data_IF_640644771458
#
_entry.id   IF_640644771458
#
_cell.length_a   1.000
_cell.length_b   1.000
_cell.length_c   1.000
_cell.angle_alpha   90.00
_cell.angle_beta   90.00
_cell.angle_gamma   90.00
#
_symmetry.space_group_name_H-M   'P 1'
#
loop_
_entity.id
_entity.type
_entity.pdbx_description
1 polymer ?
#
# COMPACT_ATOMS: atom_id res chain seq x y z
N UNK A 1 -16.79 36.20 -30.16
CA UNK A 1 -15.68 35.91 -30.16
C UNK A 1 -15.48 35.36 -28.93
N UNK A 2 -15.07 34.42 -28.05
CA UNK A 2 -15.29 34.21 -26.41
C UNK A 2 -15.36 32.95 -26.01
N UNK A 3 -14.83 31.85 -26.14
CA UNK A 3 -14.89 30.24 -25.41
C UNK A 3 -13.99 30.56 -24.57
N UNK A 4 -14.70 30.92 -23.06
CA UNK A 4 -14.07 30.97 -21.92
C UNK A 4 -13.10 30.25 -21.67
N UNK A 5 -11.60 30.73 -21.67
CA UNK A 5 -10.25 29.85 -20.92
C UNK A 5 -10.04 28.96 -20.17
N UNK A 6 -10.86 28.75 -19.22
CA UNK A 6 -11.69 27.64 -18.09
C UNK A 6 -11.93 26.34 -18.65
N UNK A 7 -12.04 26.25 -19.51
CA UNK A 7 -13.11 25.01 -20.38
C UNK A 7 -11.89 24.59 -21.05
N UNK A 8 -10.82 24.98 -21.54
CA UNK A 8 -9.77 24.59 -22.06
C UNK A 8 -8.48 23.54 -21.37
N UNK A 9 -8.47 24.57 -19.91
CA UNK A 9 -7.44 23.71 -19.12
C UNK A 9 -8.48 22.51 -18.69
N UNK A 10 -9.95 22.29 -17.90
CA UNK A 10 -10.14 21.23 -17.79
C UNK A 10 -10.35 20.19 -18.89
N UNK A 11 -10.54 20.88 -19.82
CA UNK A 11 -10.09 19.35 -20.87
C UNK A 11 -8.57 19.12 -21.57
N UNK A 12 -8.00 20.13 -21.20
CA UNK A 12 -6.21 19.37 -21.23
C UNK A 12 -5.96 18.67 -20.07
N UNK A 13 -6.49 18.57 -18.40
CA UNK A 13 -6.20 18.18 -17.72
C UNK A 13 -6.85 16.74 -18.04
N UNK A 14 -8.15 16.67 -18.29
CA UNK A 14 -8.42 15.17 -18.65
C UNK A 14 -8.19 14.77 -19.73
N UNK A 15 -7.55 15.19 -20.69
CA UNK A 15 -6.55 14.69 -21.92
C UNK A 15 -5.25 14.14 -21.50
N UNK A 16 -4.51 15.21 -20.58
CA UNK A 16 -3.53 14.79 -20.05
C UNK A 16 -3.72 13.32 -18.93
N UNK A 17 -4.87 13.28 -18.01
CA UNK A 17 -4.87 12.57 -17.71
C UNK A 17 -5.88 11.45 -18.39
N UNK A 18 -6.43 11.07 -19.42
CA UNK A 18 -6.48 10.61 -20.75
C UNK A 18 -5.37 10.06 -21.56
N UNK A 19 -4.29 10.64 -21.44
CA UNK A 19 -3.10 10.16 -22.52
C UNK A 19 -2.23 9.44 -21.15
N UNK A 20 -2.82 9.25 -20.03
CA UNK A 20 -1.88 9.11 -18.83
C UNK A 20 -2.39 7.67 -18.97
N UNK A 21 -3.81 7.14 -19.24
CA UNK A 21 -4.60 6.45 -19.11
C UNK A 21 -4.81 5.47 -20.30
N UNK A 22 -4.45 6.03 -21.30
CA UNK A 22 -4.69 5.86 -22.86
C UNK A 22 -3.57 4.84 -23.22
N UNK A 23 -4.19 3.42 -23.26
CA UNK A 23 -4.34 2.71 -24.93
C UNK A 23 -4.52 1.19 -24.00
N UNK A 24 -5.22 0.74 -24.96
CA UNK A 24 -6.00 -0.85 -24.32
C UNK A 24 -5.08 -1.65 -23.88
N UNK A 25 -4.30 -1.60 -23.11
CA UNK A 25 -3.62 -3.00 -22.15
C UNK A 25 -3.68 -2.49 -20.56
N UNK A 26 -3.92 -3.15 -19.90
CA UNK A 26 -3.84 -2.93 -18.14
C UNK A 26 -2.37 -2.89 -17.88
N UNK A 27 -1.88 -1.84 -17.69
CA UNK A 27 -0.38 -1.91 -17.38
C UNK A 27 -0.48 -1.96 -15.80
N UNK A 28 0.72 -2.33 -15.55
CA UNK A 28 0.71 -3.05 -13.67
C UNK A 28 0.71 -1.76 -12.83
N UNK A 29 -0.64 -1.55 -12.15
CA UNK A 29 -0.94 -0.58 -11.33
C UNK A 29 -0.02 -0.85 -10.23
N UNK A 30 0.29 -1.92 -9.40
CA UNK A 30 1.33 -2.17 -8.60
C UNK A 30 1.67 -2.95 -8.73
N UNK A 31 2.78 -3.91 -7.50
CA UNK A 31 3.41 -4.99 -7.20
C UNK A 31 3.58 -5.32 -6.37
N UNK A 32 3.00 -6.29 -5.50
CA UNK A 32 3.06 -7.21 -4.28
C UNK A 32 4.50 -7.62 -3.92
N UNK A 33 4.56 -7.50 -2.32
CA UNK A 33 5.93 -7.58 -1.89
C UNK A 33 4.91 -8.43 -0.45
N UNK A 34 5.12 -10.01 -0.67
CA UNK A 34 5.01 -10.62 1.26
C UNK A 34 6.25 -10.52 1.95
N UNK A 35 5.63 -10.40 3.18
CA UNK A 35 7.02 -10.33 4.03
C UNK A 35 6.84 -10.96 5.38
N UNK A 36 7.57 -11.48 6.06
CA UNK A 36 7.75 -12.09 7.17
C UNK A 36 8.93 -11.96 8.17
N UNK A 37 8.37 -10.98 9.37
CA UNK A 37 9.49 -10.59 10.32
C UNK A 37 10.37 -9.41 9.25
N UNK A 38 11.58 -9.47 8.97
CA UNK A 38 12.41 -8.47 8.05
C UNK A 38 12.58 -9.68 6.64
N UNK A 39 12.09 -10.52 6.47
CA UNK A 39 12.08 -11.21 5.42
C UNK A 39 11.31 -11.60 4.05
N UNK A 40 11.54 -11.17 3.13
CA UNK A 40 10.55 -11.47 2.06
C UNK A 40 10.23 -12.74 1.75
N UNK A 41 8.95 -13.23 1.35
CA UNK A 41 8.88 -14.51 1.45
C UNK A 41 8.01 -14.39 -0.26
N UNK A 42 8.79 -15.43 -1.05
CA UNK A 42 8.19 -15.35 -2.89
C UNK A 42 8.34 -14.58 -3.26
N UNK A 43 7.98 -14.74 -4.29
CA UNK A 43 8.17 -13.68 -5.63
C UNK A 43 7.63 -12.49 -5.18
N UNK A 44 7.96 -11.48 -5.96
CA UNK A 44 7.07 -10.16 -6.29
C UNK A 44 5.91 -10.65 -7.31
N UNK A 45 4.43 -10.17 -6.74
CA UNK A 45 3.19 -10.32 -7.32
C UNK A 45 2.64 -9.00 -8.45
N UNK A 46 3.03 -8.94 -9.97
CA UNK A 46 2.42 -7.66 -10.42
C UNK A 46 1.10 -7.73 -10.34
N UNK A 47 0.46 -6.56 -10.64
CA UNK A 47 -1.42 -6.87 -10.69
C UNK A 47 -1.39 -5.43 -11.37
N UNK A 48 -1.69 -6.14 -13.06
CA UNK A 48 -2.76 -5.23 -14.13
C UNK A 48 -4.42 -5.25 -13.57
N UNK A 49 -4.87 -6.30 -12.84
CA UNK A 49 -6.71 -5.85 -12.82
C UNK A 49 -6.74 -4.71 -12.04
N UNK A 50 -7.59 -3.76 -12.12
CA UNK A 50 -8.10 -2.81 -10.97
C UNK A 50 -7.73 -3.52 -9.49
N UNK A 51 -8.85 -4.66 -9.49
CA UNK A 51 -8.81 -5.31 -8.21
C UNK A 51 -7.66 -6.87 -8.12
N UNK A 52 -7.42 -7.08 -7.00
CA UNK A 52 -6.66 -7.73 -6.41
C UNK A 52 -6.83 -8.58 -5.19
N UNK A 53 -7.61 -9.95 -4.72
CA UNK A 53 -7.19 -10.44 -3.68
C UNK A 53 -6.03 -11.37 -2.85
N UNK A 54 -5.77 -11.07 -1.65
CA UNK A 54 -4.26 -11.20 -0.76
C UNK A 54 -4.78 -12.05 0.20
N UNK A 55 -4.49 -13.38 0.16
CA UNK A 55 -5.65 -14.35 1.32
C UNK A 55 -4.64 -15.69 1.84
N UNK A 56 -4.61 -16.34 2.62
CA UNK A 56 -4.03 -17.64 3.36
C UNK A 56 -3.95 -18.67 1.85
N UNK A 57 -5.16 -19.25 2.33
CA UNK A 57 -5.80 -19.78 1.33
C UNK A 57 -7.06 -20.81 1.11
N UNK A 58 -7.42 -20.54 0.02
CA UNK A 58 -8.80 -20.54 -0.69
C UNK A 58 -8.37 -21.72 -1.72
N UNK A 59 -9.82 -22.54 -1.72
CA UNK A 59 -9.71 -23.44 -2.83
C UNK A 59 -10.26 -22.67 -3.80
N UNK A 60 -10.80 -21.77 -4.52
CA UNK A 60 -10.80 -21.12 -5.81
C UNK A 60 -10.87 -19.96 -5.37
N UNK A 61 -9.64 -19.46 -4.70
CA UNK A 61 -9.15 -18.09 -4.78
C UNK A 61 -8.89 -17.19 -5.84
N UNK A 62 -9.19 -16.08 -6.38
CA UNK A 62 -8.88 -15.42 -7.24
C UNK A 62 -7.31 -14.50 -6.66
N UNK A 63 -6.37 -14.57 -7.14
CA UNK A 63 -4.96 -13.25 -6.78
C UNK A 63 -4.51 -14.16 -6.22
N UNK A 64 -3.44 -12.85 -4.90
CA UNK A 64 -2.09 -13.62 -4.37
C UNK A 64 -2.51 -14.23 -3.21
N UNK A 65 -2.27 -15.98 -3.03
CA UNK A 65 -2.15 -16.86 -2.40
C UNK A 65 -1.12 -17.15 -1.49
N UNK A 66 -1.03 -16.58 -0.07
CA UNK A 66 0.44 -16.54 0.78
C UNK A 66 0.88 -17.65 1.32
N UNK A 67 -0.23 -19.10 1.34
CA UNK A 67 0.17 -20.11 1.61
C UNK A 67 0.88 -20.77 0.06
N UNK A 68 1.22 -20.40 -0.39
CA UNK A 68 1.75 -20.61 -1.85
C UNK A 68 3.14 -20.01 -1.89
N UNK A 69 3.18 -18.39 -1.65
CA UNK A 69 4.52 -18.18 -1.40
C UNK A 69 5.09 -19.14 -0.36
N UNK A 70 4.56 -19.32 0.92
CA UNK A 70 5.33 -19.83 2.08
C UNK A 70 5.24 -21.19 1.86
N UNK A 71 4.86 -21.60 1.23
CA UNK A 71 5.06 -23.60 0.44
C UNK A 71 6.30 -24.15 1.45
N UNK A 72 7.38 -23.65 1.08
CA UNK A 72 9.07 -23.89 1.43
C UNK A 72 10.00 -22.86 2.16
N UNK A 73 8.98 -22.23 3.09
CA UNK A 73 9.41 -21.49 4.11
C UNK A 73 8.93 -21.76 5.20
N UNK A 74 10.22 -21.88 5.93
CA UNK A 74 9.82 -22.23 7.29
C UNK A 74 9.71 -21.34 8.54
N UNK A 75 8.92 -20.87 8.59
CA UNK A 75 8.58 -19.76 9.71
C UNK A 75 8.03 -20.09 10.81
N UNK A 76 8.87 -19.02 11.58
CA UNK A 76 7.92 -19.17 13.86
C UNK A 76 6.92 -19.45 13.77
N UNK A 77 7.12 -20.14 15.18
CA UNK A 77 5.53 -20.33 15.54
C UNK A 77 4.89 -19.04 15.72
N UNK A 78 5.42 -18.23 16.21
CA UNK A 78 4.90 -16.37 15.87
C UNK A 78 4.05 -16.41 14.45
N UNK A 79 5.00 -16.75 13.47
CA UNK A 79 4.15 -16.21 11.98
C UNK A 79 3.34 -17.21 11.40
N UNK A 80 3.46 -18.35 12.04
CA UNK A 80 2.28 -19.16 11.39
C UNK A 80 1.35 -19.26 11.98
N UNK A 81 0.95 -18.93 13.48
CA UNK A 81 -0.65 -18.43 13.87
C UNK A 81 -0.66 -16.89 13.62
N UNK A 82 0.08 -16.21 12.82
CA UNK A 82 -0.40 -14.87 12.60
C UNK A 82 -1.00 -15.26 10.89
N UNK A 83 -0.26 -15.42 10.01
CA UNK A 83 -0.49 -16.54 8.76
C UNK A 83 -2.00 -16.73 8.75
N UNK A 84 -2.31 -17.92 10.13
CA UNK A 84 -3.79 -18.74 10.03
C UNK A 84 -4.59 -17.57 10.45
N UNK A 85 -4.36 -16.56 11.13
CA UNK A 85 -5.49 -15.50 11.00
C UNK A 85 -5.66 -14.67 9.74
N UNK A 86 -5.04 -14.64 8.54
CA UNK A 86 -5.09 -14.06 7.87
C UNK A 86 -6.71 -14.19 7.25
N UNK A 87 -6.95 -15.82 6.75
CA UNK A 87 -8.02 -16.12 5.86
C UNK A 87 -8.17 -15.60 4.77
N UNK A 88 -9.39 -15.21 4.62
CA UNK A 88 -10.06 -14.37 3.44
C UNK A 88 -9.21 -12.95 3.26
N UNK A 89 -8.50 -12.49 4.30
CA UNK A 89 -7.11 -11.44 3.97
C UNK A 89 -7.58 -9.92 3.67
N UNK A 90 -7.27 -9.71 2.13
CA UNK A 90 -7.59 -8.33 2.04
C UNK A 90 -8.40 -8.15 0.75
N UNK A 91 -9.13 -7.25 0.15
CA UNK A 91 -8.91 -6.95 -1.29
C UNK A 91 -8.29 -5.71 -1.67
N UNK A 92 -7.52 -5.33 -2.33
CA UNK A 92 -6.92 -4.24 -3.10
C UNK A 92 -7.54 -4.10 -3.92
N UNK A 93 -8.31 -2.38 -4.56
CA UNK A 93 -8.86 -1.94 -5.55
C UNK A 93 -8.33 -0.77 -5.74
N UNK A 94 -7.63 -0.41 -7.51
CA UNK A 94 -7.70 0.76 -7.92
C UNK A 94 -8.63 1.72 -8.41
N UNK A 95 -8.93 2.58 -7.45
CA UNK A 95 -10.43 3.21 -8.03
C UNK A 95 -9.69 4.53 -8.71
N UNK A 96 -10.55 5.70 -8.91
CA UNK A 96 -10.55 7.14 -9.36
C UNK A 96 -9.83 7.87 -8.69
N UNK A 97 -10.47 7.87 -7.16
CA UNK A 97 -9.79 9.12 -6.07
C UNK A 97 -8.63 8.12 -5.66
N UNK A 98 -8.11 6.68 -5.62
CA UNK A 98 -6.73 5.86 -4.59
C UNK A 98 -7.20 5.04 -4.96
N UNK A 99 -6.14 4.52 -4.47
CA UNK A 99 -6.10 2.85 -3.69
C UNK A 99 -6.78 2.62 -2.64
N UNK A 100 -7.52 1.30 -2.63
CA UNK A 100 -8.80 1.21 -1.25
C UNK A 100 -8.07 0.08 -1.26
N UNK A 101 -8.07 -0.49 0.55
CA UNK A 101 -8.20 -1.79 1.08
C UNK A 101 -9.26 -2.15 1.72
N UNK A 102 -9.77 -2.93 1.59
CA UNK A 102 -10.59 -3.73 1.80
C UNK A 102 -10.54 -5.17 2.93
N UNK A 103 -10.76 -4.78 4.21
CA UNK A 103 -10.17 -6.09 5.15
C UNK A 103 -11.44 -7.12 5.17
N UNK A 104 -11.26 -7.85 4.20
CA UNK A 104 -11.89 -9.52 4.51
C UNK A 104 -11.36 -10.15 5.57
N UNK A 105 -10.30 -9.88 6.50
CA UNK A 105 -10.02 -11.01 7.52
C UNK A 105 -11.07 -11.06 8.92
N UNK A 106 -11.08 -11.97 9.96
CA UNK A 106 -11.70 -11.68 11.17
C UNK A 106 -10.63 -10.67 11.72
N UNK A 107 -9.80 -10.56 11.53
CA UNK A 107 -8.78 -10.00 12.54
C UNK A 107 -8.56 -8.57 11.69
N UNK A 108 -7.74 -7.17 12.45
CA UNK A 108 -7.67 -6.52 12.10
C UNK A 108 -6.26 -6.15 11.43
N UNK A 109 -6.42 -5.39 9.95
CA UNK A 109 -5.04 -5.22 9.38
C UNK A 109 -4.15 -3.74 10.22
N UNK A 110 -3.12 -3.34 9.80
CA UNK A 110 -2.63 -1.77 10.44
C UNK A 110 -1.71 -1.36 9.21
N UNK A 111 -2.19 0.05 8.25
CA UNK A 111 -1.87 0.37 7.26
C UNK A 111 -0.81 1.40 7.82
N UNK A 112 -0.26 2.06 7.22
CA UNK A 112 1.02 3.55 6.94
C UNK A 112 0.93 3.81 5.58
N UNK A 113 0.82 4.42 4.67
CA UNK A 113 0.99 5.15 4.16
C UNK A 113 0.99 6.65 3.60
N UNK A 114 2.61 7.33 2.82
CA UNK A 114 2.45 8.48 2.71
C UNK A 114 1.48 9.11 2.51
N UNK A 115 0.31 8.82 2.06
CA UNK A 115 -1.22 9.99 2.12
C UNK A 115 -1.74 9.88 2.83
N UNK A 116 -1.59 9.07 4.20
CA UNK A 116 -2.10 9.05 5.22
C UNK A 116 -1.74 10.09 6.40
N UNK A 117 -0.38 10.20 6.26
CA UNK A 117 0.86 10.75 6.93
C UNK A 117 0.16 12.27 7.14
N UNK A 118 0.18 13.37 8.54
CA UNK A 118 -0.11 14.27 8.64
C UNK A 118 1.22 15.10 8.20
N UNK A 119 1.27 15.99 7.80
CA UNK A 119 2.67 17.06 7.36
C UNK A 119 2.90 17.55 8.56
N UNK A 120 2.24 18.32 9.49
CA UNK A 120 2.60 18.48 10.79
C UNK A 120 2.86 17.47 11.77
N UNK A 121 2.91 16.31 11.48
CA UNK A 121 3.45 15.10 12.75
C UNK A 121 4.68 14.51 12.25
N UNK A 122 5.73 14.23 13.13
CA UNK A 122 6.85 13.70 12.90
C UNK A 122 6.76 11.98 13.57
N UNK A 123 5.31 12.54 13.66
CA UNK A 123 5.22 10.59 14.19
C UNK A 123 4.69 9.71 13.54
N UNK A 124 5.18 8.61 13.06
CA UNK A 124 4.63 7.34 11.93
C UNK A 124 3.10 7.37 12.23
N UNK A 125 2.52 7.30 11.49
CA UNK A 125 0.61 7.18 11.25
C UNK A 125 0.82 5.57 10.98
N UNK A 126 0.19 4.93 11.98
CA UNK A 126 -0.47 3.50 11.73
C UNK A 126 -1.62 3.38 11.61
N UNK A 127 -2.84 3.52 10.67
CA UNK A 127 -3.79 3.29 11.04
C UNK A 127 -4.63 1.86 11.21
N UNK A 128 -5.42 1.73 12.02
CA UNK A 128 -5.70 0.40 12.34
C UNK A 128 -7.48 -0.08 11.48
N UNK A 129 -7.67 -1.13 10.52
CA UNK A 129 -8.62 -1.13 10.19
C UNK A 129 -9.36 -2.35 10.50
N UNK A 130 -10.23 -2.49 11.24
CA UNK A 130 -11.20 -3.37 11.92
C UNK A 130 -11.71 -4.53 10.70
N UNK A 131 -12.03 -5.28 11.00
CA UNK A 131 -12.67 -6.58 9.85
C UNK A 131 -14.10 -5.72 9.44
N UNK A 132 -14.08 -6.17 7.99
CA UNK A 132 -15.52 -5.80 7.24
C UNK A 132 -15.60 -4.15 6.85
N UNK A 133 -13.94 -3.48 7.18
CA UNK A 133 -13.67 -2.06 6.72
C UNK A 133 -13.02 -2.11 5.61
N UNK A 134 -13.08 -0.46 4.91
CA UNK A 134 -11.95 -0.29 3.96
C UNK A 134 -11.63 1.10 4.22
N UNK A 135 -10.59 1.41 3.83
CA UNK A 135 -9.57 2.67 3.96
C UNK A 135 -8.99 3.17 2.28
N UNK A 136 -8.98 4.23 1.75
CA UNK A 136 -8.28 4.56 0.77
C UNK A 136 -6.69 4.92 1.70
N UNK A 137 -5.83 3.99 0.91
CA UNK A 137 -5.01 3.69 1.50
C UNK A 137 -3.76 4.61 0.59
N UNK A 138 -4.16 4.95 -0.26
CA UNK A 138 -3.58 5.89 -1.23
C UNK A 138 -4.23 6.79 -2.04
N UNK A 139 -4.01 8.16 -1.44
CA UNK A 139 -5.11 9.25 -2.29
C UNK A 139 -3.80 9.67 -3.30
N UNK A 140 -4.99 9.69 -4.40
CA UNK A 140 -3.79 10.01 -5.56
C UNK A 140 -4.34 11.66 -5.52
N UNK A 141 -4.55 12.32 -4.85
CA UNK A 141 -4.62 14.16 -4.91
C UNK A 141 -3.86 14.45 -4.05
N UNK A 142 -3.62 13.80 -3.38
CA UNK A 142 -2.61 13.95 -1.98
C UNK A 142 -1.05 13.71 -2.50
N UNK A 143 -0.70 13.12 -3.23
CA UNK A 143 0.50 13.00 -3.94
C UNK A 143 0.92 14.12 -4.05
N UNK A 144 0.37 15.37 -4.83
CA UNK A 144 0.80 16.45 -5.21
C UNK A 144 1.25 17.18 -4.12
N UNK A 145 1.16 17.30 -3.14
CA UNK A 145 1.10 17.97 -2.10
C UNK A 145 1.74 16.95 -1.11
N UNK A 146 2.56 16.19 -1.70
CA UNK A 146 3.79 16.33 -0.29
C UNK A 146 4.95 16.09 -0.80
N UNK A 147 5.76 16.94 -0.07
CA UNK A 147 6.95 18.16 -0.25
C UNK A 147 8.24 17.26 -1.09
N UNK A 148 8.03 16.31 -0.96
CA UNK A 148 9.19 15.32 -2.04
C UNK A 148 8.19 14.91 -3.67
N UNK A 149 6.95 15.11 -3.88
CA UNK A 149 6.02 15.18 -5.62
C UNK A 149 6.94 15.99 -6.54
N UNK A 150 7.32 17.19 -5.77
CA UNK A 150 7.79 18.39 -6.99
C UNK A 150 9.16 18.23 -6.63
N UNK A 151 9.99 18.04 -8.08
CA UNK A 151 11.33 17.79 -8.12
C UNK A 151 12.27 18.72 -8.03
N UNK A 152 12.00 19.48 -6.49
CA UNK A 152 13.09 20.41 -6.22
C UNK A 152 13.45 19.81 -4.34
N UNK A 153 14.71 19.03 -4.94
CA UNK A 153 16.01 18.11 -4.10
C UNK A 153 16.08 19.84 -2.76
N UNK A 154 15.50 19.98 -1.86
CA UNK A 154 15.18 20.55 -0.69
C UNK A 154 16.36 19.78 0.54
N UNK A 155 17.67 19.13 0.28
CA UNK A 155 18.57 19.11 1.25
C UNK A 155 18.32 19.76 2.55
N UNK A 156 17.35 19.13 3.68
CA UNK A 156 17.44 19.83 4.83
C UNK A 156 18.01 18.29 5.58
N UNK A 157 19.20 18.74 6.08
CA UNK A 157 19.73 18.00 7.01
C UNK A 157 18.71 18.29 8.20
N UNK A 158 17.71 17.03 8.43
CA UNK A 158 16.71 16.56 9.54
C UNK A 158 16.98 15.18 10.28
N UNK A 159 18.14 14.91 10.87
CA UNK A 159 18.32 13.50 11.24
C UNK A 159 16.89 13.62 12.54
N UNK A 160 16.22 13.17 12.30
CA UNK A 160 15.19 12.35 13.66
C UNK A 160 14.29 11.66 13.86
N UNK A 161 15.45 10.71 14.46
CA UNK A 161 14.94 9.35 15.25
C UNK A 161 14.20 8.27 15.29
N UNK A 162 13.31 8.10 13.92
CA UNK A 162 12.09 6.97 13.72
C UNK A 162 12.28 6.59 12.95
N UNK A 163 12.81 7.34 11.56
CA UNK A 163 12.84 6.56 10.06
C UNK A 163 14.12 6.17 9.59
N UNK A 164 14.18 5.01 9.61
CA UNK A 164 15.42 3.92 9.28
C UNK A 164 15.35 3.92 7.62
N UNK A 165 15.84 4.88 6.90
CA UNK A 165 15.92 4.74 5.65
C UNK A 165 15.13 5.45 5.17
N UNK A 166 15.86 5.84 3.21
CA UNK A 166 14.69 5.99 2.37
C UNK A 166 12.99 5.97 2.43
N UNK A 167 12.10 6.81 2.96
CA UNK A 167 10.80 6.67 2.60
C UNK A 167 10.17 6.78 1.34
N UNK A 168 10.45 5.74 0.82
CA UNK A 168 9.48 5.39 -0.56
C UNK A 168 7.93 5.62 -0.69
N UNK A 169 8.14 7.14 -1.28
CA UNK A 169 6.51 7.28 -1.26
C UNK A 169 5.18 6.94 -2.19
N UNK A 170 6.11 5.98 -2.46
CA UNK A 170 4.76 4.88 -3.56
C UNK A 170 4.54 3.71 -2.74
N UNK A 171 5.50 3.46 -1.70
CA UNK A 171 5.55 2.26 -1.31
C UNK A 171 3.89 2.47 0.28
N UNK A 172 2.87 1.49 0.34
CA UNK A 172 2.20 0.94 1.39
C UNK A 172 2.51 0.29 2.04
N UNK A 173 2.87 0.22 3.51
CA UNK A 173 2.98 -0.86 3.94
C UNK A 173 1.59 -1.53 4.82
N UNK A 174 0.98 -2.97 5.02
CA UNK A 174 0.07 -3.83 5.42
C UNK A 174 0.14 -4.82 6.42
N UNK A 175 0.36 -4.72 7.68
CA UNK A 175 0.43 -5.59 8.67
C UNK A 175 -0.62 -6.26 8.59
N UNK A 176 -0.68 -7.75 9.00
CA UNK A 176 -1.76 -8.53 9.22
C UNK A 176 -1.61 -8.79 10.83
N UNK A 177 -2.77 -9.01 11.03
CA UNK A 177 -3.72 -9.06 12.87
C UNK A 177 -2.46 -8.25 13.82
N UNK A 178 -1.13 -7.70 13.58
CA UNK A 178 -0.56 -6.80 14.59
C UNK A 178 -0.16 -5.68 14.22
N UNK A 179 -0.69 -4.56 14.71
CA UNK A 179 0.07 -3.06 14.77
C UNK A 179 1.68 -2.72 15.53
N UNK A 180 1.56 -1.86 14.35
CA UNK A 180 3.22 -1.50 15.02
C UNK A 180 3.38 -0.25 15.18
N UNK A 181 4.47 0.46 15.47
CA UNK A 181 4.35 2.43 15.83
C UNK A 181 4.63 2.56 17.42
N UNK A 182 4.56 3.96 17.51
CA UNK A 182 4.55 4.58 19.16
C UNK A 182 3.41 4.10 20.19
N UNK A 183 2.32 3.56 19.52
CA UNK A 183 1.26 2.81 19.71
C UNK A 183 1.29 1.39 20.49
N UNK A 184 2.31 0.88 20.21
CA UNK A 184 2.61 -0.75 19.68
C UNK A 184 3.18 -1.44 20.29
N UNK A 185 3.49 -2.40 20.87
CA UNK A 185 5.00 -3.17 21.04
C UNK A 185 5.84 -3.11 20.58
N UNK A 186 5.61 -3.30 19.11
CA UNK A 186 6.37 -3.04 17.81
C UNK A 186 6.34 -1.88 17.23
N UNK A 187 7.30 -1.88 17.50
CA UNK A 187 8.13 -0.13 16.80
C UNK A 187 8.79 -0.34 15.13
N UNK A 188 8.63 -1.28 14.70
CA UNK A 188 9.15 -1.71 13.34
C UNK A 188 8.46 -2.57 12.69
N UNK A 189 7.54 -2.05 11.06
CA UNK A 189 6.63 -3.17 10.44
C UNK A 189 7.10 -4.70 10.51
N UNK A 190 8.83 -4.53 9.96
CA UNK A 190 9.96 -5.56 10.38
C UNK A 190 9.03 -6.41 11.85
N UNK A 191 9.32 -5.81 12.60
CA UNK A 191 9.19 -6.80 13.77
C UNK A 191 7.48 -7.40 13.96
N UNK A 192 6.59 -6.88 12.98
CA UNK A 192 5.46 -7.20 12.42
C UNK A 192 5.24 -9.21 11.93
N UNK A 193 4.99 -10.28 12.13
CA UNK A 193 4.64 -11.72 11.69
C UNK A 193 4.72 -11.95 10.20
N UNK A 194 3.61 -11.50 9.56
CA UNK A 194 3.05 -11.10 8.76
C UNK A 194 2.54 -9.65 8.05
N UNK A 195 3.39 -9.40 7.04
CA UNK A 195 3.08 -7.97 6.28
C UNK A 195 3.16 -7.84 5.12
N UNK A 196 2.45 -7.19 4.77
CA UNK A 196 2.20 -7.07 2.78
C UNK A 196 3.36 -5.33 2.25
N UNK A 197 3.62 -5.21 1.87
CA UNK A 197 3.99 -3.80 0.72
C UNK A 197 3.42 -4.08 -0.41
N UNK A 198 3.00 -2.65 -0.54
CA UNK A 198 2.72 -2.46 -2.00
C UNK A 198 3.20 -1.21 -2.85
N UNK A 199 4.05 -1.81 -3.89
CA UNK A 199 4.75 -0.48 -4.30
C UNK A 199 3.36 0.00 -5.53
N UNK A 200 3.27 0.89 -5.32
CA UNK A 200 2.26 2.00 -6.71
C UNK A 200 3.40 2.24 -7.68
N UNK A 201 2.77 2.05 -8.91
CA UNK A 201 3.32 2.40 -10.39
C UNK A 201 2.91 3.81 -10.67
N UNK A 202 4.12 4.47 -11.12
CA UNK A 202 5.43 4.29 -11.84
C UNK A 202 6.25 3.95 -10.49
N UNK A 203 7.03 2.98 -10.15
CA UNK A 203 7.76 3.03 -9.53
C UNK A 203 9.26 3.80 -10.27
N UNK A 204 9.89 4.72 -9.15
CA UNK A 204 10.79 5.65 -9.66
C UNK A 204 11.94 5.57 -9.28
#
# INVERSE_FOLDING_TARGET
MGRSVESDYCLAIYDFFSSLIGETGQKEWCTLAYWELGGRVGRLYPVEPSTVNVFDSLHDGDGLCLSTLAENHVAPPAVQRTRSKIGLGLMLSQEADGVWAYNRSESPIFVNSPTLDDPESRTLLVYRVPPGFCLNIFDHTKILQLPYGSGTTRTSNQTSGFASGPVDINSVRISFAKGWGPKYSRQEVTSCPCWLEVLLAPCR
#
